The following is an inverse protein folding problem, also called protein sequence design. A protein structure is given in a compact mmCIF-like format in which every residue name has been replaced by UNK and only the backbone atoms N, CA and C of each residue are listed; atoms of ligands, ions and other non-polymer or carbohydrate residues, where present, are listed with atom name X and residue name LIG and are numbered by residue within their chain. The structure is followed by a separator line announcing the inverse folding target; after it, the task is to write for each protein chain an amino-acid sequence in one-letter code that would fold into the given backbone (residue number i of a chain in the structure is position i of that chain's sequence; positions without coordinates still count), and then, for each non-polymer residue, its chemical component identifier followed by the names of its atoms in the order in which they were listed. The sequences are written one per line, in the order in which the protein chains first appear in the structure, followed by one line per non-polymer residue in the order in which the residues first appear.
data_IF_465978706115
#
_entry.id   IF_465978706115
#
_cell.length_a   1.000
_cell.length_b   1.000
_cell.length_c   1.000
_cell.angle_alpha   90.00
_cell.angle_beta   90.00
_cell.angle_gamma   90.00
#
_symmetry.space_group_name_H-M   'P 1'
#
loop_
_entity.id
_entity.type
_entity.pdbx_description
1 polymer ?
#
# COMPACT_ATOMS: atom_id res chain seq x y z
N UNK A 1 -4.23 -29.32 41.95
CA UNK A 1 -3.87 -27.84 42.14
C UNK A 1 -2.92 -27.81 40.69
N UNK A 2 -1.28 -28.40 40.51
CA UNK A 2 -0.88 -28.02 39.58
C UNK A 2 -1.47 -28.25 37.66
N UNK A 3 -2.50 -29.47 38.19
CA UNK A 3 -2.56 -30.24 36.77
C UNK A 3 -3.66 -29.06 36.10
N UNK A 4 -4.44 -28.29 36.94
CA UNK A 4 -5.48 -27.69 36.32
C UNK A 4 -4.92 -26.11 36.25
N UNK A 5 -4.04 -25.94 36.78
CA UNK A 5 -3.29 -24.46 36.37
C UNK A 5 -2.25 -24.92 35.19
N UNK A 6 -1.94 -25.78 34.70
CA UNK A 6 -1.24 -25.93 33.59
C UNK A 6 -2.67 -26.37 32.34
N UNK A 7 -3.72 -27.00 32.40
CA UNK A 7 -4.76 -27.16 31.84
C UNK A 7 -5.23 -25.31 31.25
N UNK A 8 -5.33 -24.37 32.51
CA UNK A 8 -5.67 -23.12 31.97
C UNK A 8 -4.98 -22.24 31.19
N UNK A 9 -2.90 -22.41 31.80
CA UNK A 9 -2.25 -22.29 30.77
C UNK A 9 -2.52 -22.09 29.73
N UNK A 10 -2.67 -23.56 29.17
CA UNK A 10 -2.27 -23.88 27.51
C UNK A 10 -3.39 -23.38 26.84
N UNK A 11 -4.80 -23.41 27.81
CA UNK A 11 -5.88 -22.79 27.12
C UNK A 11 -5.58 -21.28 26.70
N UNK A 12 -5.41 -20.51 27.95
CA UNK A 12 -5.15 -18.89 27.27
C UNK A 12 -3.79 -18.91 26.68
N UNK A 13 -2.83 -19.57 26.62
CA UNK A 13 -1.77 -19.47 25.36
C UNK A 13 -2.09 -19.94 24.23
N UNK A 14 -3.17 -21.03 23.62
CA UNK A 14 -3.62 -20.85 22.30
C UNK A 14 -4.70 -19.88 22.18
N UNK A 15 -5.37 -19.33 22.90
CA UNK A 15 -6.34 -18.13 22.97
C UNK A 15 -5.28 -16.83 22.33
N UNK A 16 -4.24 -16.72 22.89
CA UNK A 16 -3.40 -15.91 22.85
C UNK A 16 -2.67 -15.69 21.27
N UNK A 17 -2.26 -16.80 21.21
CA UNK A 17 -1.63 -17.28 19.76
C UNK A 17 -2.66 -16.93 18.67
N UNK A 18 -3.81 -16.95 18.92
CA UNK A 18 -4.77 -16.89 17.86
C UNK A 18 -5.19 -15.47 17.62
N UNK A 19 -5.21 -15.04 18.53
CA UNK A 19 -5.22 -13.30 18.86
C UNK A 19 -4.06 -11.74 18.50
N UNK A 20 -2.67 -12.61 18.73
CA UNK A 20 -1.48 -12.13 18.20
C UNK A 20 -1.50 -11.87 16.50
N UNK A 21 -2.10 -13.16 15.89
CA UNK A 21 -2.19 -12.89 14.37
C UNK A 21 -2.51 -11.76 14.23
N UNK A 22 -3.80 -11.39 14.23
CA UNK A 22 -4.67 -10.65 13.62
C UNK A 22 -4.15 -9.23 14.35
N UNK A 23 -3.27 -8.92 15.59
CA UNK A 23 -2.95 -7.85 15.85
C UNK A 23 -1.68 -7.79 15.12
N UNK A 24 -0.66 -8.64 14.55
CA UNK A 24 0.24 -8.23 13.86
C UNK A 24 -0.24 -8.09 12.49
N UNK A 25 -1.01 -8.80 12.33
CA UNK A 25 -1.51 -8.43 10.68
C UNK A 25 -1.89 -6.57 10.57
N UNK A 26 -2.73 -6.01 11.11
CA UNK A 26 -3.01 -4.71 11.36
C UNK A 26 -1.77 -3.94 11.61
N UNK A 27 -0.89 -4.45 12.79
CA UNK A 27 0.09 -3.22 12.82
C UNK A 27 1.26 -3.34 11.36
N UNK A 28 1.43 -4.87 10.49
CA UNK A 28 1.76 -4.51 8.86
C UNK A 28 1.09 -3.84 8.23
N UNK A 29 -0.21 -3.78 8.08
CA UNK A 29 -1.01 -3.13 7.36
C UNK A 29 -0.42 -1.60 7.44
N UNK A 30 -0.45 -0.93 9.03
CA UNK A 30 -0.62 0.56 9.16
C UNK A 30 0.73 1.02 8.41
N UNK A 31 1.49 -0.06 9.00
CA UNK A 31 3.21 0.18 8.26
C UNK A 31 3.13 0.23 6.99
N UNK A 32 2.21 -0.64 5.88
CA UNK A 32 2.67 -0.77 4.67
C UNK A 32 1.95 0.70 4.04
N UNK A 33 0.50 0.95 4.88
CA UNK A 33 -0.32 2.47 4.62
C UNK A 33 0.78 3.51 4.95
N UNK A 34 1.74 3.72 5.39
CA UNK A 34 2.61 4.61 6.22
C UNK A 34 3.35 4.89 5.00
N UNK A 35 3.82 3.77 4.57
CA UNK A 35 5.06 3.61 3.22
C UNK A 35 4.26 4.21 1.75
N UNK A 36 3.01 3.34 1.92
CA UNK A 36 2.67 4.20 0.42
C UNK A 36 1.82 5.56 0.78
N UNK A 37 1.60 6.33 1.47
CA UNK A 37 1.45 7.44 1.88
C UNK A 37 2.75 8.76 1.76
N UNK A 38 3.64 8.10 3.00
CA UNK A 38 4.90 8.60 1.84
C UNK A 38 5.46 8.69 0.37
N UNK A 39 5.85 7.91 0.23
CA UNK A 39 5.72 7.43 -1.77
C UNK A 39 4.64 8.20 -2.51
N UNK A 40 3.36 8.53 -1.88
CA UNK A 40 2.58 9.51 -3.04
C UNK A 40 2.77 10.62 -2.48
N UNK A 41 2.86 11.15 -1.28
CA UNK A 41 3.26 12.57 -1.23
C UNK A 41 4.71 12.67 -1.74
N UNK A 42 5.77 11.85 -1.96
CA UNK A 42 7.02 11.93 -2.31
C UNK A 42 6.67 12.20 -4.37
N UNK A 43 5.89 11.26 -4.80
CA UNK A 43 5.28 11.70 -5.91
C UNK A 43 4.75 12.91 -6.11
N UNK A 44 3.62 13.71 -5.55
CA UNK A 44 2.98 14.41 -5.51
C UNK A 44 4.25 15.78 -5.25
N UNK A 45 4.81 16.14 -4.38
CA UNK A 45 6.30 16.70 -4.22
C UNK A 45 6.74 16.46 -6.01
N UNK A 46 7.21 15.80 -6.62
CA UNK A 46 7.69 15.55 -7.67
C UNK A 46 7.06 16.28 -9.08
N UNK A 47 5.93 15.92 -9.22
CA UNK A 47 4.59 15.79 -9.66
C UNK A 47 4.86 17.97 -9.74
N UNK A 48 4.50 18.69 -8.36
CA UNK A 48 4.79 20.02 -7.78
C UNK A 48 5.82 20.76 -8.40
N UNK A 49 7.49 19.97 -8.38
CA UNK A 49 8.48 20.53 -8.31
C UNK A 49 9.35 20.15 -10.01
N UNK A 50 8.18 18.97 -10.68
CA UNK A 50 8.79 19.14 -11.72
C UNK A 50 9.84 18.27 -12.12
N UNK A 51 10.08 17.13 -10.97
CA UNK A 51 11.48 16.60 -10.72
C UNK A 51 10.75 15.09 -10.52
N UNK A 52 9.71 14.98 -11.46
CA UNK A 52 8.95 13.28 -11.92
C UNK A 52 9.63 12.57 -12.22
N UNK A 53 10.34 12.99 -13.12
CA UNK A 53 11.79 12.20 -13.89
C UNK A 53 12.62 11.15 -12.96
N UNK A 54 12.87 11.85 -11.97
CA UNK A 54 13.15 10.83 -10.96
C UNK A 54 12.48 9.77 -10.28
N UNK A 55 11.38 9.92 -10.82
CA UNK A 55 10.74 8.78 -9.93
C UNK A 55 11.09 7.37 -9.55
N UNK A 56 11.69 7.17 -10.41
CA UNK A 56 12.16 5.04 -10.15
C UNK A 56 13.49 5.49 -9.48
N UNK A 57 14.15 6.78 -9.62
CA UNK A 57 15.25 6.21 -8.35
C UNK A 57 14.40 6.23 -6.92
N UNK A 58 13.13 7.19 -6.62
CA UNK A 58 12.74 7.11 -5.85
C UNK A 58 12.01 5.07 -5.19
N UNK A 59 11.44 4.55 -6.20
CA UNK A 59 11.20 3.64 -6.59
C UNK A 59 12.25 2.58 -6.03
N UNK A 60 13.18 2.57 -6.73
CA UNK A 60 14.44 1.87 -6.01
C UNK A 60 14.93 2.22 -4.61
N UNK A 61 14.85 3.37 -4.61
CA UNK A 61 15.15 3.39 -2.62
C UNK A 61 14.14 2.69 -2.14
N UNK A 62 12.64 2.71 -2.31
CA UNK A 62 11.97 2.18 -1.43
C UNK A 62 11.60 0.36 -1.62
N UNK A 63 12.32 0.08 -2.91
CA UNK A 63 12.52 -1.61 -3.15
C UNK A 63 14.18 -2.05 -2.47
N UNK A 64 14.40 -1.55 -2.03
CA UNK A 64 15.84 -1.34 -1.46
C UNK A 64 15.85 -1.74 0.37
N UNK A 65 14.60 -1.80 0.36
CA UNK A 65 14.01 -2.20 2.29
C UNK A 65 13.81 -3.68 2.51
N UNK A 66 14.38 -4.71 2.72
CA UNK A 66 13.83 -5.81 2.71
C UNK A 66 12.47 -6.29 2.82
N UNK A 67 11.86 -5.92 3.61
CA UNK A 67 10.41 -6.31 3.58
C UNK A 67 9.17 -5.35 2.58
N UNK A 68 10.03 -5.03 1.10
CA UNK A 68 8.75 -4.51 0.22
C UNK A 68 9.72 -5.51 -0.66
N UNK A 69 8.95 -6.16 -1.07
CA UNK A 69 9.01 -6.62 -2.38
C UNK A 69 8.66 -6.29 -3.75
N UNK A 70 7.60 -5.37 -4.03
CA UNK A 70 7.20 -4.72 -4.62
C UNK A 70 6.34 -3.12 -4.59
N UNK A 71 6.76 -2.48 -5.43
CA UNK A 71 6.12 -0.89 -5.52
C UNK A 71 5.95 -0.39 -6.93
N UNK A 72 4.55 0.09 -6.72
CA UNK A 72 4.37 0.81 -8.05
C UNK A 72 3.34 1.94 -7.72
N UNK A 73 3.47 2.83 -8.54
CA UNK A 73 2.35 3.96 -8.54
C UNK A 73 1.03 3.58 -10.08
N UNK A 74 -0.07 3.55 -10.23
CA UNK A 74 -0.75 3.43 -11.55
C UNK A 74 -1.08 4.04 -11.62
N UNK A 75 -1.16 5.00 -12.67
CA UNK A 75 -1.87 5.89 -13.44
C UNK A 75 -3.29 5.67 -14.03
N UNK A 76 -3.98 6.93 -13.19
CA UNK A 76 -5.37 7.02 -13.74
C UNK A 76 -5.04 7.86 -15.47
N UNK A 77 -6.34 7.97 -15.85
CA UNK A 77 -6.72 8.93 -16.95
C UNK A 77 -6.11 10.28 -16.94
N UNK A 78 -6.57 10.81 -15.92
CA UNK A 78 -5.94 12.29 -15.75
C UNK A 78 -4.43 12.45 -15.63
N UNK A 79 -3.81 11.63 -14.67
CA UNK A 79 -2.82 12.22 -14.74
C UNK A 79 -1.89 11.63 -16.01
N UNK A 80 -2.10 10.71 -16.92
CA UNK A 80 -1.44 10.10 -18.08
C UNK A 80 -2.06 11.08 -19.24
N UNK A 81 -3.21 11.73 -19.34
CA UNK A 81 -3.58 12.88 -19.99
C UNK A 81 -2.13 14.00 -20.09
N UNK A 82 -1.90 14.51 -18.91
CA UNK A 82 -1.25 15.38 -18.35
C UNK A 82 0.54 15.13 -18.21
N UNK A 83 0.95 13.92 -18.22
CA UNK A 83 2.55 13.38 -17.99
C UNK A 83 2.82 12.44 -19.11
N UNK A 84 1.84 11.92 -20.05
CA UNK A 84 1.80 10.76 -21.17
C UNK A 84 1.65 9.56 -20.49
N UNK A 85 1.85 8.47 -21.53
CA UNK A 85 1.42 7.50 -21.10
C UNK A 85 2.12 6.40 -19.87
N UNK A 86 3.40 7.18 -19.74
CA UNK A 86 4.25 6.30 -18.53
C UNK A 86 4.75 5.39 -19.02
N UNK A 87 5.68 4.54 -17.53
CA UNK A 87 6.01 3.29 -17.90
C UNK A 87 5.50 1.94 -18.07
N UNK A 88 5.66 0.88 -18.39
CA UNK A 88 4.82 -0.52 -18.29
C UNK A 88 4.20 -0.76 -17.15
N UNK A 89 5.03 -0.70 -15.96
CA UNK A 89 4.98 -1.01 -14.75
C UNK A 89 3.70 -0.01 -13.84
N UNK A 90 3.57 1.07 -14.57
CA UNK A 90 2.42 2.23 -14.03
C UNK A 90 1.27 2.36 -14.90
N UNK A 91 0.97 1.11 -15.69
CA UNK A 91 -0.10 0.21 -16.62
C UNK A 91 -0.86 -0.45 -15.51
N UNK A 92 -2.59 -0.50 -15.30
CA UNK A 92 -2.73 -1.62 -14.95
C UNK A 92 -2.67 -3.27 -15.75
N UNK A 93 -1.88 -4.13 -15.12
CA UNK A 93 -1.94 -5.15 -15.80
C UNK A 93 -2.68 -6.24 -15.11
N UNK A 94 -2.60 -5.92 -13.88
CA UNK A 94 -3.77 -7.37 -13.23
C UNK A 94 -4.92 -7.01 -12.89
N UNK A 95 -5.81 -7.58 -12.22
CA UNK A 95 -7.60 -8.05 -11.73
C UNK A 95 -7.32 -6.78 -10.35
N UNK A 96 -6.43 -6.63 -9.69
CA UNK A 96 -6.24 -5.44 -8.47
C UNK A 96 -5.94 -4.06 -8.76
N UNK A 97 -5.15 -3.90 -10.01
CA UNK A 97 -4.90 -2.84 -10.35
C UNK A 97 -6.53 -2.39 -11.48
N UNK A 98 -7.22 -3.06 -11.96
CA UNK A 98 -8.17 -2.19 -12.52
C UNK A 98 -9.20 -2.42 -11.29
N UNK A 99 -9.45 -2.84 -10.20
CA UNK A 99 -10.68 -2.87 -9.10
C UNK A 99 -9.75 -1.42 -8.50
N UNK A 100 -8.48 -1.08 -8.05
CA UNK A 100 -7.91 0.10 -7.44
C UNK A 100 -8.13 1.18 -8.23
N UNK A 101 -7.95 1.30 -9.43
CA UNK A 101 -8.64 2.58 -10.45
C UNK A 101 -9.86 3.08 -10.68
N UNK A 102 -10.82 2.18 -10.02
CA UNK A 102 -12.22 2.15 -10.15
C UNK A 102 -12.47 2.59 -8.75
N UNK A 103 -11.45 2.64 -8.00
CA UNK A 103 -11.54 3.54 -6.41
C UNK A 103 -11.79 2.34 -4.92
N UNK A 104 -10.94 1.41 -5.47
CA UNK A 104 -11.65 0.18 -4.29
C UNK A 104 -9.68 0.27 -3.37
N UNK A 105 -10.10 0.22 -2.31
CA UNK A 105 -8.93 0.21 -1.29
C UNK A 105 -8.87 -1.18 -1.30
N UNK A 106 -7.33 -1.90 -1.59
CA UNK A 106 -7.28 -3.48 -1.38
C UNK A 106 -6.16 -4.06 -0.50
N UNK A 107 -6.79 -4.44 0.69
CA UNK A 107 -5.95 -5.42 1.64
C UNK A 107 -5.68 -7.00 1.33
N UNK A 108 -4.67 -7.42 1.00
CA UNK A 108 -4.77 -8.77 0.71
C UNK A 108 -3.57 -9.60 1.14
N UNK A 109 -4.28 -10.66 1.94
CA UNK A 109 -2.69 -11.55 2.16
C UNK A 109 -2.91 -12.49 1.55
N UNK A 110 -1.52 -12.48 0.55
CA UNK A 110 -1.83 -14.07 -0.32
C UNK A 110 -0.29 -15.07 -0.06
N UNK A 111 0.03 -15.95 -0.92
CA UNK A 111 1.13 -16.93 -1.19
C UNK A 111 1.17 -16.96 -1.68
N UNK A 112 3.07 -16.06 -1.76
CA UNK A 112 3.77 -16.59 -3.36
C UNK A 112 5.31 -17.24 -2.55
N UNK A 113 4.95 -17.74 -3.77
CA UNK A 113 6.31 -18.80 -3.76
C UNK A 113 6.41 -19.44 -1.67
N UNK A 114 5.36 -20.05 -1.94
CA UNK A 114 5.41 -20.42 -0.26
C UNK A 114 5.36 -19.33 1.10
N UNK A 115 5.87 -18.24 0.39
CA UNK A 115 6.21 -16.95 1.64
C UNK A 115 4.81 -16.05 1.62
N UNK A 116 4.42 -15.79 2.63
CA UNK A 116 3.41 -14.73 2.92
C UNK A 116 3.46 -13.51 2.36
N UNK A 117 2.67 -12.85 1.44
CA UNK A 117 3.27 -11.34 1.16
C UNK A 117 1.55 -10.45 1.62
N UNK A 118 1.69 -9.55 2.19
CA UNK A 118 0.51 -8.50 2.32
C UNK A 118 0.99 -7.31 1.18
N UNK A 119 -0.35 -7.51 0.55
CA UNK A 119 -0.45 -6.58 -0.66
C UNK A 119 -1.78 -5.11 -0.17
N UNK A 120 -0.71 -3.95 -0.22
CA UNK A 120 -1.87 -3.21 0.28
C UNK A 120 -2.13 -1.82 -1.43
N UNK A 121 -3.34 -1.70 -1.87
CA UNK A 121 -3.42 -0.78 -2.49
C UNK A 121 -4.56 0.05 -2.57
N UNK A 122 -3.96 1.63 -2.50
CA UNK A 122 -4.77 2.68 -1.84
C UNK A 122 -5.26 3.30 -3.21
N UNK A 123 -6.40 3.52 -3.58
CA UNK A 123 -6.85 4.90 -4.43
C UNK A 123 -6.43 5.80 -4.06
N UNK A 124 -5.83 6.65 -4.72
CA UNK A 124 -5.85 8.62 -4.66
C UNK A 124 -5.72 9.18 -5.95
N UNK A 125 -6.47 10.01 -5.59
CA UNK A 125 -6.84 10.90 -6.52
C UNK A 125 -5.45 12.36 -6.38
N UNK A 126 -5.27 12.94 -7.99
CA UNK A 126 -4.55 13.55 -8.06
C UNK A 126 -3.77 15.17 -7.23
N UNK A 127 -3.42 15.14 -6.08
CA UNK A 127 -3.17 16.47 -5.16
C UNK A 127 -3.90 17.91 -6.28
N UNK A 128 -3.02 17.97 -7.28
CA UNK A 128 -3.30 18.90 -8.00
C UNK A 128 -4.81 18.90 -8.17
N UNK A 129 -6.17 18.12 -8.40
CA UNK A 129 -7.40 17.96 -8.31
C UNK A 129 -7.77 18.26 -7.26
N UNK A 130 -7.58 17.43 -6.13
CA UNK A 130 -7.88 17.40 -4.74
C UNK A 130 -7.93 19.35 -4.35
N UNK A 131 -6.98 19.98 -4.26
CA UNK A 131 -6.91 21.57 -4.10
C UNK A 131 -7.86 22.14 -4.88
N UNK A 132 -7.98 22.06 -5.87
CA UNK A 132 -8.84 22.49 -7.19
C UNK A 132 -10.59 22.23 -6.92
N UNK A 133 -10.59 20.99 -6.77
CA UNK A 133 -11.74 21.04 -5.56
C UNK A 133 -12.49 21.07 -4.66
N UNK A 134 -11.32 21.08 -3.71
CA UNK A 134 -11.63 22.09 -2.39
C UNK A 134 -11.47 23.31 -1.89
N UNK A 135 -10.81 24.41 -3.46
CA UNK A 135 -11.28 25.48 -3.50
C UNK A 135 -12.41 26.27 -3.99
N UNK A 136 -13.28 25.12 -4.34
CA UNK A 136 -14.37 25.67 -4.40
C UNK A 136 -15.89 26.55 -3.83
N UNK A 137 -15.86 27.38 -2.93
CA UNK A 137 -16.68 27.68 -2.67
C UNK A 137 -18.03 27.91 -3.44
N UNK A 138 -19.25 27.88 -2.98
CA UNK A 138 -20.55 28.28 -3.21
C UNK A 138 -20.64 29.44 -2.61
#
# INVERSE_FOLDING_TARGET
MALIFLIIMAIATVYSAYQQKAQLLRSAEIQMTDVLNGYLDSMNAMMFTGTMANREMLREKILSREEILDVRMLRGEAVSKVYGPGFDIEKPTDDLARRALVGERIVELNKVDGARVLTVIQPSLPAMESEAKAGSPR
#
